data_IF_023537180380
#
_entry.id   IF_023537180380
#
_cell.length_a   1.000
_cell.length_b   1.000
_cell.length_c   1.000
_cell.angle_alpha   90.00
_cell.angle_beta   90.00
_cell.angle_gamma   90.00
#
_symmetry.space_group_name_H-M   'P 1'
#
loop_
_entity.id
_entity.type
_entity.pdbx_description
1 polymer ?
#
# COMPACT_ATOMS: atom_id res chain seq x y z
N UNK A 1 8.74 47.71 -6.98
CA UNK A 1 9.13 48.96 -7.23
C UNK A 1 7.48 49.55 -8.20
N UNK A 2 7.18 48.83 -8.99
CA UNK A 2 6.06 49.03 -9.74
C UNK A 2 4.87 48.75 -8.88
N UNK A 3 4.51 47.69 -8.18
CA UNK A 3 3.75 47.58 -7.20
C UNK A 3 3.45 48.02 -6.03
N UNK A 4 4.58 48.51 -5.51
CA UNK A 4 4.36 49.73 -4.70
C UNK A 4 3.83 50.70 -4.82
N UNK A 5 4.32 51.65 -5.83
CA UNK A 5 3.49 52.64 -6.09
C UNK A 5 2.48 52.71 -6.79
N UNK A 6 1.77 51.69 -7.20
CA UNK A 6 0.48 51.41 -7.77
C UNK A 6 -0.40 51.34 -5.85
N UNK A 7 -0.04 50.68 -4.90
CA UNK A 7 -0.54 50.49 -3.92
C UNK A 7 -0.58 51.66 -3.00
N UNK A 8 0.81 52.56 -2.89
CA UNK A 8 0.36 54.24 -2.85
C UNK A 8 -0.50 54.87 -3.51
N UNK A 9 -0.76 54.48 -4.60
CA UNK A 9 -1.95 55.41 -5.67
C UNK A 9 -2.98 55.17 -5.27
N UNK A 10 -3.67 53.80 -4.90
CA UNK A 10 -4.83 53.36 -4.31
C UNK A 10 -4.79 53.88 -2.98
N UNK A 11 -3.84 53.43 -2.40
CA UNK A 11 -3.98 54.45 -1.07
C UNK A 11 -4.26 55.97 -0.77
N UNK A 12 -3.81 56.65 -1.57
CA UNK A 12 -3.97 57.81 -1.80
C UNK A 12 -5.60 58.11 -2.47
N UNK A 13 -6.14 57.86 -3.55
CA UNK A 13 -7.63 58.07 -3.76
C UNK A 13 -8.39 57.31 -3.19
N UNK A 14 -8.28 56.42 -2.12
CA UNK A 14 -9.55 56.03 -0.78
C UNK A 14 -9.31 56.78 0.02
N UNK A 15 -8.06 57.09 0.41
CA UNK A 15 -8.18 58.80 1.01
C UNK A 15 -8.73 60.09 1.01
N UNK A 16 -8.38 60.48 -0.13
CA UNK A 16 -9.19 61.38 -0.88
C UNK A 16 -10.82 61.26 -1.12
N UNK A 17 -10.80 60.10 -1.46
CA UNK A 17 -12.38 59.63 -1.81
C UNK A 17 -13.01 58.14 -1.34
N UNK A 18 -13.11 58.24 0.01
CA UNK A 18 -13.65 56.28 0.39
C UNK A 18 -14.54 55.85 -0.67
N UNK A 19 -15.22 56.31 -1.34
CA UNK A 19 -16.16 55.68 -1.76
C UNK A 19 -15.80 55.61 -3.57
N UNK A 20 -14.40 56.10 -3.66
CA UNK A 20 -13.73 55.40 -5.22
C UNK A 20 -13.44 54.01 -5.12
N UNK A 21 -14.50 54.21 -6.55
CA UNK A 21 -14.06 52.33 -6.84
C UNK A 21 -12.68 52.47 -7.84
N UNK A 22 -12.02 51.39 -7.29
CA UNK A 22 -10.19 51.05 -7.52
C UNK A 22 -10.50 49.79 -7.28
N UNK A 23 -9.62 49.45 -8.95
CA UNK A 23 -9.85 48.38 -9.48
C UNK A 23 -8.39 47.42 -9.08
N UNK A 24 -8.45 46.66 -7.86
CA UNK A 24 -7.96 45.81 -6.38
C UNK A 24 -7.47 44.40 -7.64
N UNK A 25 -8.13 44.20 -8.82
CA UNK A 25 -7.57 43.19 -9.53
C UNK A 25 -5.77 43.79 -10.26
N UNK A 26 -5.67 44.25 -10.33
CA UNK A 26 -4.30 45.39 -10.70
C UNK A 26 -3.11 45.37 -9.38
N UNK A 27 -3.29 44.73 -8.54
CA UNK A 27 -2.59 44.72 -7.22
C UNK A 27 -2.50 43.00 -7.16
N UNK A 28 -3.31 42.48 -6.99
CA UNK A 28 -3.14 40.88 -7.17
C UNK A 28 -1.77 40.57 -7.70
N UNK A 29 -0.85 40.17 -7.01
CA UNK A 29 0.43 39.16 -7.53
C UNK A 29 -0.56 38.06 -8.22
N UNK A 30 -0.30 37.94 -9.88
CA UNK A 30 -0.93 36.50 -10.64
C UNK A 30 -0.11 35.66 -9.66
N UNK A 31 -1.03 34.50 -9.25
CA UNK A 31 -0.73 33.24 -8.68
C UNK A 31 0.65 32.37 -9.73
N UNK A 32 1.70 32.62 -8.99
CA UNK A 32 2.56 31.85 -9.79
C UNK A 32 2.09 30.36 -10.40
N UNK A 33 2.44 30.26 -11.93
CA UNK A 33 1.70 29.24 -12.17
C UNK A 33 2.13 27.51 -11.66
N UNK A 34 1.69 26.85 -10.93
CA UNK A 34 1.71 25.58 -10.18
C UNK A 34 2.62 25.12 -11.32
N UNK A 35 4.08 24.38 -10.43
CA UNK A 35 5.00 23.73 -11.30
C UNK A 35 4.51 21.93 -11.45
N UNK A 36 3.77 21.49 -12.69
CA UNK A 36 3.60 20.24 -13.32
C UNK A 36 4.66 19.15 -12.91
N UNK A 37 4.21 18.54 -11.90
CA UNK A 37 5.13 17.31 -11.65
C UNK A 37 4.34 15.51 -11.83
N UNK A 38 5.07 15.16 -12.15
CA UNK A 38 4.46 13.69 -12.45
C UNK A 38 4.90 12.82 -11.59
N UNK A 39 6.70 12.93 -10.84
CA UNK A 39 7.05 11.51 -10.52
C UNK A 39 8.08 12.74 -9.50
N UNK A 40 8.18 12.46 -8.00
CA UNK A 40 8.90 12.79 -7.11
C UNK A 40 9.92 11.80 -7.01
N UNK A 41 11.05 11.96 -6.18
CA UNK A 41 12.17 11.07 -5.80
C UNK A 41 12.24 11.46 -4.41
N UNK A 42 12.85 12.36 -3.76
CA UNK A 42 13.47 12.96 -2.36
C UNK A 42 12.59 13.80 -1.66
N UNK A 43 11.88 14.17 -1.21
CA UNK A 43 10.68 14.89 -0.73
C UNK A 43 10.11 14.61 0.74
N UNK A 44 9.94 15.71 1.88
CA UNK A 44 9.56 15.24 3.23
C UNK A 44 8.28 15.53 3.09
N UNK A 45 7.43 15.01 3.63
CA UNK A 45 5.62 15.15 3.61
C UNK A 45 5.30 16.36 3.46
N UNK A 46 5.56 17.49 4.50
CA UNK A 46 5.23 18.83 4.15
C UNK A 46 5.95 19.32 2.52
N UNK A 47 6.63 19.13 1.66
CA UNK A 47 7.02 19.71 0.61
C UNK A 47 5.86 18.81 -0.20
N UNK A 48 5.79 17.34 0.12
CA UNK A 48 5.09 16.43 -1.02
C UNK A 48 3.74 16.98 -0.70
N UNK A 49 3.04 17.31 0.23
CA UNK A 49 1.43 18.17 0.41
C UNK A 49 1.38 19.29 -0.57
N UNK A 50 2.58 20.40 -0.36
CA UNK A 50 2.67 21.40 -1.38
C UNK A 50 2.39 21.02 -2.73
N UNK A 51 3.22 19.76 -3.08
CA UNK A 51 3.35 19.53 -4.62
C UNK A 51 2.00 19.31 -4.98
N UNK A 52 1.42 18.08 -4.44
CA UNK A 52 -0.31 17.56 -3.95
C UNK A 52 -1.11 18.73 -4.41
N UNK A 53 -0.92 19.40 -3.79
CA UNK A 53 -1.92 20.83 -3.41
C UNK A 53 -1.66 21.40 -4.62
N UNK A 54 -0.66 21.24 -5.85
CA UNK A 54 -0.27 21.88 -6.99
C UNK A 54 -0.46 21.25 -8.50
N UNK A 55 -0.68 19.55 -7.81
CA UNK A 55 -1.07 18.42 -8.80
C UNK A 55 -2.08 17.52 -8.59
N UNK A 56 -3.05 18.23 -8.64
CA UNK A 56 -4.59 17.67 -7.85
C UNK A 56 -4.72 16.04 -9.03
N UNK A 57 -4.09 15.90 -9.88
CA UNK A 57 -4.17 14.59 -10.38
C UNK A 57 -3.48 13.51 -10.19
N UNK A 58 -2.31 13.92 -9.25
CA UNK A 58 -1.91 12.86 -8.55
C UNK A 58 -0.36 12.54 -8.74
N UNK A 59 0.43 12.12 -8.05
CA UNK A 59 1.92 12.32 -7.97
C UNK A 59 2.35 10.63 -8.22
N UNK A 60 3.56 10.68 -8.88
CA UNK A 60 4.10 9.59 -8.43
C UNK A 60 5.30 9.63 -7.40
N UNK A 61 5.72 8.76 -6.59
CA UNK A 61 6.92 8.67 -5.78
C UNK A 61 7.21 7.81 -5.76
N UNK A 62 8.49 8.03 -6.34
CA UNK A 62 9.60 6.90 -7.56
C UNK A 62 10.97 6.24 -5.85
N UNK A 63 11.20 5.38 -5.53
CA UNK A 63 12.08 5.50 -4.67
C UNK A 63 13.01 3.62 -5.23
N UNK A 64 14.32 4.00 -5.28
CA UNK A 64 15.01 2.55 -6.07
C UNK A 64 15.06 1.50 -4.82
N UNK A 65 15.30 2.26 -3.75
CA UNK A 65 15.07 1.48 -2.80
C UNK A 65 13.97 1.96 -1.46
N UNK A 66 12.95 1.48 -1.89
CA UNK A 66 11.57 1.55 -1.15
C UNK A 66 11.58 1.37 0.28
N UNK A 67 12.46 0.06 0.66
CA UNK A 67 12.43 -0.51 2.32
C UNK A 67 13.35 1.12 2.71
N UNK A 68 13.89 1.98 2.69
CA UNK A 68 14.78 2.91 3.20
C UNK A 68 13.22 3.71 3.36
N UNK A 69 12.05 3.90 2.61
CA UNK A 69 11.19 4.77 2.75
C UNK A 69 10.25 4.36 3.59
N UNK A 70 10.10 2.94 4.03
CA UNK A 70 9.28 2.27 4.69
C UNK A 70 9.76 2.35 6.04
N UNK A 71 11.22 2.04 6.09
CA UNK A 71 11.88 2.24 7.81
C UNK A 71 11.82 3.40 7.97
N UNK A 72 11.93 4.48 7.31
CA UNK A 72 11.86 5.56 7.83
C UNK A 72 10.73 5.84 8.30
N UNK A 73 9.81 5.82 8.04
CA UNK A 73 8.10 5.90 8.19
C UNK A 73 7.93 5.60 9.13
N UNK A 74 8.83 3.89 9.85
CA UNK A 74 8.36 3.50 11.30
C UNK A 74 9.06 4.07 11.93
N UNK A 75 9.76 4.94 11.91
CA UNK A 75 10.69 5.72 13.07
C UNK A 75 9.70 7.00 14.22
N UNK A 76 9.88 6.87 15.11
CA UNK A 76 9.19 7.73 16.24
C UNK A 76 9.36 8.94 16.01
N UNK A 77 8.04 9.47 15.91
CA UNK A 77 7.77 11.07 15.40
C UNK A 77 7.26 10.98 13.98
N UNK A 78 7.79 9.89 13.03
CA UNK A 78 7.14 9.76 11.80
C UNK A 78 5.26 9.22 11.77
N UNK A 79 5.19 9.54 12.71
CA UNK A 79 3.37 8.86 12.23
C UNK A 79 2.43 9.99 11.95
N UNK A 80 2.58 11.04 11.47
CA UNK A 80 2.32 12.04 10.89
C UNK A 80 2.08 11.63 9.61
N UNK A 81 3.67 11.51 9.23
CA UNK A 81 3.84 11.10 7.60
C UNK A 81 3.40 9.71 7.58
N UNK A 82 3.54 8.67 8.07
CA UNK A 82 2.87 7.56 7.92
C UNK A 82 1.73 7.93 7.77
N UNK A 83 0.65 8.16 8.08
CA UNK A 83 -0.84 8.99 8.43
C UNK A 83 -0.59 9.73 7.13
N UNK A 84 0.33 10.15 6.01
CA UNK A 84 -0.30 11.07 5.06
C UNK A 84 0.11 10.51 3.84
N UNK A 85 1.23 8.87 3.96
CA UNK A 85 1.17 8.16 2.88
C UNK A 85 0.29 6.84 2.91
N UNK A 86 -0.55 6.94 3.89
CA UNK A 86 -1.63 6.17 3.89
C UNK A 86 -2.75 6.42 3.34
N UNK A 87 -3.42 7.89 3.44
CA UNK A 87 -4.44 8.75 2.47
C UNK A 87 -3.86 8.71 1.31
N UNK A 88 -2.73 9.06 1.11
CA UNK A 88 -2.57 9.23 -0.29
C UNK A 88 -2.58 8.36 -1.16
N UNK A 89 -2.69 6.74 -0.23
CA UNK A 89 -3.14 5.47 -1.35
C UNK A 89 -4.94 5.60 -1.31
N UNK A 90 -5.42 6.01 -0.79
CA UNK A 90 -6.73 6.35 -0.69
C UNK A 90 -6.98 6.97 -2.00
N UNK A 91 -6.48 8.42 -2.41
CA UNK A 91 -6.22 8.98 -3.77
C UNK A 91 -7.84 9.89 -3.84
N UNK A 92 -8.32 9.94 -3.24
CA UNK A 92 -9.49 10.42 -3.19
C UNK A 92 -9.65 11.66 -1.91
N UNK A 93 -8.91 11.68 -1.04
CA UNK A 93 -9.00 12.37 0.43
C UNK A 93 -8.49 13.78 0.74
N UNK A 94 -9.17 14.87 0.82
CA UNK A 94 -8.07 16.33 1.28
C UNK A 94 -7.17 15.36 2.34
N UNK A 95 -6.10 16.48 2.41
CA UNK A 95 -5.37 16.89 3.44
C UNK A 95 -4.75 17.94 3.93
N UNK A 96 -5.20 18.11 5.47
CA UNK A 96 -4.58 19.77 5.76
C UNK A 96 -3.82 19.78 7.24
N UNK A 97 -2.86 20.38 6.91
CA UNK A 97 -1.72 20.22 7.61
C UNK A 97 -1.96 22.03 8.04
N UNK A 98 -2.21 22.03 9.06
CA UNK A 98 -1.94 23.49 9.85
C UNK A 98 -0.83 23.63 10.74
N UNK A 99 0.09 24.37 11.00
CA UNK A 99 1.49 24.81 11.81
C UNK A 99 1.26 26.17 12.08
N UNK A 100 1.46 26.11 13.62
CA UNK A 100 1.41 27.69 13.81
C UNK A 100 2.51 28.60 13.51
N UNK A 101 3.57 27.64 13.40
CA UNK A 101 4.63 28.86 12.91
C UNK A 101 4.23 29.25 11.18
N UNK A 102 3.77 28.60 10.02
CA UNK A 102 3.50 28.71 8.54
C UNK A 102 2.47 28.71 7.88
N UNK A 103 0.98 28.73 9.18
CA UNK A 103 -0.21 29.02 8.32
C UNK A 103 -0.75 28.16 8.67
N UNK A 104 -2.38 28.28 8.50
CA UNK A 104 -3.32 27.65 8.78
C UNK A 104 -4.04 27.20 7.51
N UNK A 105 -3.32 27.14 6.34
CA UNK A 105 -3.95 27.31 4.73
C UNK A 105 -3.01 26.00 4.20
N UNK A 106 -2.42 25.13 4.83
CA UNK A 106 -1.74 24.28 3.53
C UNK A 106 -2.54 23.01 3.72
N UNK A 107 -3.92 22.97 2.45
CA UNK A 107 -4.62 21.77 1.90
C UNK A 107 -4.65 21.28 0.43
N UNK A 108 -4.75 19.96 0.47
CA UNK A 108 -4.70 19.58 -0.78
C UNK A 108 -6.03 19.16 -1.13
N UNK A 109 -6.57 19.54 -1.91
CA UNK A 109 -8.08 18.42 -1.85
C UNK A 109 -7.95 17.41 -2.29
N UNK A 110 -6.83 16.63 -3.24
CA UNK A 110 -7.09 15.40 -2.92
C UNK A 110 -5.49 14.95 -2.81
N UNK A 111 -5.18 13.82 -1.81
CA UNK A 111 -3.93 13.03 -1.98
C UNK A 111 -3.79 11.92 -2.63
N UNK A 112 -3.43 12.23 -3.79
CA UNK A 112 -3.44 11.03 -4.59
C UNK A 112 -1.52 10.55 -4.75
N UNK A 113 -1.22 9.51 -4.35
CA UNK A 113 0.38 9.26 -4.37
C UNK A 113 0.20 7.62 -5.61
N UNK A 114 1.17 7.18 -6.03
CA UNK A 114 1.20 6.14 -6.85
C UNK A 114 2.83 5.85 -6.17
N UNK A 115 3.04 5.28 -5.65
CA UNK A 115 4.83 4.86 -4.66
C UNK A 115 4.91 3.58 -5.25
N UNK A 116 6.12 3.62 -6.25
CA UNK A 116 6.94 2.63 -6.92
C UNK A 116 8.03 2.76 -6.59
N UNK A 117 8.79 1.52 -6.49
CA UNK A 117 10.41 1.13 -6.07
C UNK A 117 10.31 -0.06 -5.96
N UNK A 118 11.85 -0.79 -6.35
CA UNK A 118 12.67 -1.95 -5.78
C UNK A 118 12.89 -2.02 -4.20
N UNK A 119 13.82 -3.57 -4.22
CA UNK A 119 13.71 -3.68 -2.73
C UNK A 119 14.24 -5.29 -2.68
N UNK A 120 15.35 -5.33 -1.94
CA UNK A 120 15.86 -6.92 -1.66
C UNK A 120 14.64 -7.73 -1.23
N UNK A 121 14.97 -8.98 -1.60
CA UNK A 121 13.96 -9.90 -0.83
C UNK A 121 14.18 -9.86 0.80
N UNK A 122 15.82 -10.26 1.04
CA UNK A 122 15.92 -10.26 2.55
C UNK A 122 15.23 -8.63 3.35
N UNK A 123 15.21 -7.53 2.70
CA UNK A 123 14.73 -6.61 3.58
C UNK A 123 13.57 -6.63 3.58
N UNK A 124 12.32 -6.66 2.33
CA UNK A 124 11.24 -6.47 2.29
C UNK A 124 10.55 -7.81 3.17
N UNK A 125 11.36 -8.97 3.38
CA UNK A 125 11.11 -10.19 4.16
C UNK A 125 10.97 -9.62 5.97
N UNK A 126 11.92 -8.65 6.07
CA UNK A 126 12.18 -8.14 7.68
C UNK A 126 11.75 -7.42 7.87
N UNK A 127 10.99 -6.65 7.03
CA UNK A 127 9.56 -5.80 7.56
C UNK A 127 8.92 -6.25 7.17
N UNK A 128 8.13 -6.95 6.48
CA UNK A 128 6.66 -8.22 6.63
C UNK A 128 7.01 -8.43 7.73
N UNK A 129 8.14 -9.46 8.31
CA UNK A 129 8.20 -9.33 10.00
C UNK A 129 7.53 -8.58 10.74
N UNK A 130 8.41 -7.71 10.89
CA UNK A 130 8.06 -6.84 12.17
C UNK A 130 6.88 -6.03 12.04
N UNK A 131 6.15 -6.19 10.95
CA UNK A 131 5.02 -5.72 10.91
C UNK A 131 3.53 -6.74 11.19
N UNK A 132 4.20 -7.92 11.15
CA UNK A 132 3.08 -9.09 11.58
C UNK A 132 3.44 -9.43 12.87
N UNK A 133 4.50 -9.17 13.84
CA UNK A 133 4.84 -9.49 15.07
C UNK A 133 3.83 -8.60 16.09
N UNK A 134 3.40 -7.83 15.80
CA UNK A 134 1.98 -6.94 16.34
C UNK A 134 2.84 -5.58 17.27
N UNK A 135 2.61 -4.39 16.95
CA UNK A 135 3.05 -3.19 17.40
C UNK A 135 2.56 -1.97 16.55
N UNK A 136 3.27 -0.63 17.00
CA UNK A 136 2.87 0.77 16.34
C UNK A 136 3.04 0.02 14.90
N UNK A 137 3.25 -0.56 14.16
CA UNK A 137 3.42 -1.04 12.86
C UNK A 137 2.64 -1.83 12.25
N UNK A 138 1.17 -1.89 12.85
CA UNK A 138 0.22 -2.81 12.02
C UNK A 138 -0.76 -1.61 11.80
N UNK A 139 -0.83 -1.02 10.79
CA UNK A 139 -1.47 0.23 10.63
C UNK A 139 -1.84 -0.14 9.19
N UNK A 140 -1.36 -1.34 8.31
CA UNK A 140 -1.98 -1.90 7.01
C UNK A 140 -0.96 -1.28 5.77
N UNK A 141 0.62 -0.77 5.94
CA UNK A 141 0.69 0.18 4.62
C UNK A 141 2.22 -0.70 4.20
N UNK A 142 2.35 -2.07 4.54
CA UNK A 142 2.80 -2.45 3.84
C UNK A 142 1.76 -3.50 2.75
N UNK A 143 -0.18 -4.05 3.64
CA UNK A 143 -1.00 -4.32 2.60
C UNK A 143 -1.56 -3.23 1.64
N UNK A 144 -1.08 -2.30 1.29
CA UNK A 144 -1.44 -1.10 0.49
C UNK A 144 -0.91 -0.97 -0.61
N UNK A 145 0.57 -2.19 -1.14
CA UNK A 145 1.48 -1.98 -2.02
C UNK A 145 0.93 -3.42 -2.56
N UNK A 146 -0.47 -3.44 -3.70
CA UNK A 146 -1.31 -4.17 -3.79
C UNK A 146 -0.69 -4.60 -5.06
N UNK A 147 0.53 -4.00 -6.45
CA UNK A 147 1.20 -4.25 -6.85
C UNK A 147 2.54 -4.87 -6.74
N UNK A 148 2.58 -5.13 -5.54
CA UNK A 148 4.16 -6.48 -4.93
C UNK A 148 3.98 -7.20 -6.03
N UNK A 149 5.80 -7.42 -6.46
CA UNK A 149 5.90 -8.63 -7.36
C UNK A 149 7.26 -8.95 -6.74
N UNK A 150 7.08 -10.16 -6.99
CA UNK A 150 8.34 -10.91 -6.90
C UNK A 150 8.46 -12.54 -7.50
N UNK A 151 9.29 -11.60 -8.67
CA UNK A 151 9.35 -12.91 -9.51
C UNK A 151 10.72 -14.00 -9.30
N UNK A 152 10.18 -15.18 -9.94
CA UNK A 152 11.67 -15.55 -9.65
C UNK A 152 13.27 -15.72 -11.17
N UNK A 153 13.98 -15.36 -10.16
CA UNK A 153 15.02 -14.99 -11.30
C UNK A 153 15.63 -16.37 -11.89
N UNK A 154 15.56 -16.65 -13.26
CA UNK A 154 15.61 -17.28 -14.12
C UNK A 154 17.47 -17.72 -13.61
N UNK A 155 17.32 -19.24 -13.83
CA UNK A 155 18.22 -20.38 -13.08
C UNK A 155 19.45 -20.32 -14.56
N UNK A 156 19.17 -19.80 -15.43
CA UNK A 156 20.33 -19.86 -16.43
C UNK A 156 20.41 -18.44 -16.83
N UNK A 157 21.52 -18.14 -17.02
CA UNK A 157 21.97 -17.01 -17.38
C UNK A 157 21.98 -16.55 -18.56
N UNK A 158 20.76 -15.33 -19.28
CA UNK A 158 21.29 -14.99 -20.37
C UNK A 158 21.48 -13.50 -20.59
N UNK A 159 22.63 -13.40 -21.67
CA UNK A 159 23.33 -12.28 -21.95
C UNK A 159 22.26 -11.35 -23.09
N UNK A 160 21.01 -10.91 -22.31
CA UNK A 160 20.20 -9.76 -23.71
C UNK A 160 20.75 -8.37 -23.94
N UNK A 161 21.64 -8.24 -24.54
CA UNK A 161 21.94 -6.92 -24.74
C UNK A 161 21.36 -6.85 -26.28
N UNK A 162 20.42 -5.88 -26.28
CA UNK A 162 19.41 -5.36 -27.70
C UNK A 162 18.56 -3.73 -27.05
N UNK A 163 19.03 -3.49 -27.87
CA UNK A 163 17.84 -1.61 -28.30
C UNK A 163 16.53 -1.98 -27.69
N UNK A 164 16.05 -0.75 -27.16
CA UNK A 164 14.55 -1.10 -26.46
C UNK A 164 14.06 -0.54 -28.05
N UNK A 165 12.94 -1.46 -27.44
CA UNK A 165 11.83 -0.93 -28.81
C UNK A 165 11.52 0.11 -28.63
N UNK A 166 11.75 0.91 -29.49
CA UNK A 166 11.78 1.96 -30.05
C UNK A 166 10.07 2.88 -30.07
N UNK A 167 9.31 1.54 -30.70
CA UNK A 167 8.06 1.88 -31.64
C UNK A 167 7.17 1.64 -30.26
N UNK A 168 7.26 0.40 -29.43
CA UNK A 168 6.66 0.12 -28.15
C UNK A 168 6.56 1.10 -27.17
N UNK A 169 7.79 1.87 -27.02
CA UNK A 169 8.46 3.12 -26.42
C UNK A 169 7.77 4.48 -27.17
N UNK A 170 7.33 4.87 -27.64
CA UNK A 170 6.57 5.78 -28.64
C UNK A 170 5.41 5.50 -28.46
N UNK A 171 4.75 4.88 -28.53
CA UNK A 171 3.59 3.98 -28.23
C UNK A 171 2.86 4.26 -26.61
N UNK A 172 3.80 3.70 -25.83
CA UNK A 172 3.59 4.32 -24.38
C UNK A 172 3.61 5.52 -23.61
N UNK A 173 4.62 6.77 -24.36
CA UNK A 173 4.48 8.01 -23.84
C UNK A 173 3.52 8.60 -24.74
N UNK A 174 2.84 7.87 -25.67
CA UNK A 174 1.75 8.80 -26.47
C UNK A 174 0.76 8.41 -25.81
N UNK A 175 0.41 7.03 -25.18
CA UNK A 175 -0.74 6.75 -24.32
C UNK A 175 -0.94 7.74 -23.05
N UNK A 176 0.19 8.27 -22.55
CA UNK A 176 0.73 8.95 -20.95
C UNK A 176 0.26 10.53 -21.43
N UNK A 177 0.53 10.91 -22.78
CA UNK A 177 0.27 12.20 -22.95
C UNK A 177 -1.07 12.28 -23.54
N UNK A 178 -2.14 11.21 -23.60
CA UNK A 178 -3.18 11.52 -23.96
C UNK A 178 -4.11 11.37 -22.80
N UNK A 179 -3.70 10.33 -22.07
CA UNK A 179 -4.32 10.15 -20.52
C UNK A 179 -4.22 11.51 -19.86
N UNK A 180 -2.81 12.38 -19.94
CA UNK A 180 -2.69 13.33 -18.85
C UNK A 180 -3.30 14.80 -19.71
N UNK A 181 -3.69 14.98 -20.90
CA UNK A 181 -4.36 15.80 -21.74
C UNK A 181 -5.70 15.74 -21.78
N UNK A 182 -6.46 13.93 -21.06
CA UNK A 182 -7.52 14.41 -21.32
C UNK A 182 -8.36 14.64 -20.45
N UNK A 183 -10.19 15.24 -20.57
CA UNK A 183 -10.93 15.45 -20.20
C UNK A 183 -11.97 14.23 -19.60
N UNK A 184 -11.68 13.70 -18.44
CA UNK A 184 -12.66 12.49 -18.01
C UNK A 184 -13.97 12.40 -18.43
N UNK A 185 -14.73 13.86 -18.49
CA UNK A 185 -15.83 13.88 -18.67
C UNK A 185 -16.49 13.79 -19.81
N UNK A 186 -15.71 14.76 -21.06
CA UNK A 186 -15.63 14.64 -22.34
C UNK A 186 -15.27 13.88 -23.58
N UNK A 187 -13.64 13.35 -22.94
CA UNK A 187 -13.32 12.29 -23.42
C UNK A 187 -13.68 11.06 -23.17
N UNK A 188 -13.44 10.23 -22.21
CA UNK A 188 -13.91 8.94 -21.65
C UNK A 188 -15.42 9.03 -21.55
N UNK A 189 -16.32 9.83 -21.27
CA UNK A 189 -17.43 9.52 -20.94
C UNK A 189 -17.71 9.15 -19.26
N UNK A 190 -16.85 9.28 -18.59
CA UNK A 190 -16.99 9.84 -17.28
C UNK A 190 -18.53 10.25 -16.21
N UNK A 191 -18.89 9.12 -15.17
CA UNK A 191 -19.95 9.98 -15.01
C UNK A 191 -19.62 10.93 -13.48
N UNK A 192 -20.46 11.35 -13.08
CA UNK A 192 -20.11 12.47 -11.82
C UNK A 192 -20.47 11.86 -10.64
N UNK A 193 -19.88 11.66 -9.31
CA UNK A 193 -20.76 10.85 -8.43
C UNK A 193 -22.09 11.87 -7.80
N UNK A 194 -23.02 11.59 -7.56
CA UNK A 194 -23.87 12.11 -6.64
C UNK A 194 -23.82 12.19 -5.30
N UNK A 195 -23.96 13.37 -5.04
CA UNK A 195 -24.02 13.74 -3.37
C UNK A 195 -24.95 13.04 -2.76
N UNK A 196 -25.10 13.18 -1.33
CA UNK A 196 -26.07 12.88 -0.26
C UNK A 196 -27.39 13.61 -0.56
N UNK A 197 -27.21 14.99 -0.97
CA UNK A 197 -28.20 15.95 -1.55
C UNK A 197 -28.97 15.83 -2.88
N UNK A 198 -29.03 14.79 -3.61
CA UNK A 198 -29.18 14.37 -4.96
C UNK A 198 -27.80 15.52 -5.90
N UNK A 199 -26.89 16.12 -5.65
CA UNK A 199 -26.29 16.85 -6.46
C UNK A 199 -24.95 16.36 -7.03
N UNK A 200 -24.91 16.69 -8.17
CA UNK A 200 -23.24 16.25 -8.38
C UNK A 200 -22.40 17.01 -7.23
N UNK A 201 -20.98 15.52 -7.26
CA UNK A 201 -20.20 16.37 -6.17
C UNK A 201 -19.06 16.42 -6.88
N UNK A 202 -18.65 17.32 -7.17
CA UNK A 202 -17.15 17.62 -7.94
C UNK A 202 -15.99 17.54 -7.25
N UNK A 203 -16.44 17.14 -5.54
CA UNK A 203 -15.17 16.90 -4.55
C UNK A 203 -14.36 15.29 -5.18
N UNK A 204 -15.56 14.13 -5.16
CA UNK A 204 -15.12 13.30 -5.73
C UNK A 204 -14.60 12.85 -6.99
N UNK A 205 -13.14 12.45 -7.56
CA UNK A 205 -13.23 11.93 -8.71
C UNK A 205 -14.39 11.49 -9.76
N UNK A 206 -14.72 11.81 -10.89
CA UNK A 206 -15.48 10.76 -11.89
C UNK A 206 -15.18 9.70 -12.02
N UNK A 207 -16.13 8.54 -12.50
CA UNK A 207 -15.90 7.46 -12.93
C UNK A 207 -17.15 6.67 -13.71
N UNK A 208 -16.06 5.30 -14.21
CA UNK A 208 -16.61 4.45 -15.18
C UNK A 208 -17.65 3.91 -15.02
N UNK A 209 -18.56 3.45 -15.40
CA UNK A 209 -19.21 1.56 -14.51
C UNK A 209 -18.65 0.48 -15.54
N UNK A 210 -18.94 -0.74 -14.63
CA UNK A 210 -18.70 -1.76 -15.94
C UNK A 210 -19.68 -2.14 -16.86
N UNK A 211 -19.23 -2.87 -17.91
CA UNK A 211 -20.67 -3.27 -19.04
C UNK A 211 -21.02 -4.53 -18.13
N UNK A 212 -21.86 -4.85 -18.73
CA UNK A 212 -22.72 -6.24 -18.15
C UNK A 212 -21.62 -7.17 -17.74
N UNK A 213 -20.57 -7.32 -18.71
CA UNK A 213 -20.79 -8.93 -18.95
C UNK A 213 -19.21 -8.56 -17.91
N UNK A 214 -18.77 -7.63 -17.83
CA UNK A 214 -17.53 -6.64 -16.88
C UNK A 214 -17.89 -6.85 -15.23
N UNK A 215 -19.19 -6.58 -15.27
CA UNK A 215 -20.03 -6.24 -14.03
C UNK A 215 -20.22 -8.20 -13.44
N UNK A 216 -20.41 -8.73 -14.56
CA UNK A 216 -20.83 -10.64 -14.24
C UNK A 216 -19.94 -11.23 -13.82
N UNK A 217 -18.26 -10.72 -14.83
CA UNK A 217 -17.02 -11.14 -14.40
C UNK A 217 -16.32 -10.59 -12.95
N UNK A 218 -16.94 -9.82 -12.59
CA UNK A 218 -16.21 -8.92 -11.23
C UNK A 218 -17.24 -9.70 -10.21
N UNK A 219 -18.17 -9.56 -10.68
CA UNK A 219 -18.93 -9.93 -9.86
C UNK A 219 -19.22 -11.65 -8.60
N UNK A 220 -18.63 -12.65 -9.69
CA UNK A 220 -18.53 -13.66 -9.70
C UNK A 220 -17.05 -14.18 -8.77
N UNK A 221 -16.10 -13.34 -9.14
CA UNK A 221 -14.75 -13.39 -8.46
C UNK A 221 -14.96 -12.28 -7.38
N UNK A 222 -15.36 -12.00 -7.00
CA UNK A 222 -15.57 -10.91 -6.13
C UNK A 222 -16.66 -11.69 -4.89
N UNK A 223 -17.43 -12.34 -5.06
CA UNK A 223 -18.17 -13.65 -4.16
C UNK A 223 -17.45 -14.61 -3.65
N UNK A 224 -16.34 -14.91 -4.51
CA UNK A 224 -15.41 -16.17 -4.32
C UNK A 224 -14.38 -15.62 -3.33
N UNK A 225 -13.73 -14.63 -4.08
CA UNK A 225 -12.95 -13.77 -3.16
C UNK A 225 -13.30 -13.62 -1.56
N UNK A 226 -14.05 -13.10 -1.58
CA UNK A 226 -14.67 -12.97 -0.23
C UNK A 226 -15.41 -13.72 0.58
N UNK A 227 -15.42 -14.80 0.08
CA UNK A 227 -15.43 -16.14 1.13
C UNK A 227 -14.33 -16.67 1.26
N UNK A 228 -13.19 -16.77 1.01
CA UNK A 228 -11.79 -16.67 0.87
C UNK A 228 -11.18 -16.25 2.07
N UNK A 229 -11.30 -14.87 1.71
CA UNK A 229 -10.85 -14.10 2.82
C UNK A 229 -11.77 -14.41 4.58
N UNK A 230 -12.67 -14.78 4.17
CA UNK A 230 -13.72 -14.81 6.03
C UNK A 230 -13.17 -16.74 6.02
N UNK A 231 -12.40 -17.47 5.44
CA UNK A 231 -12.34 -19.00 5.84
C UNK A 231 -11.64 -18.88 6.82
N UNK A 232 -10.69 -18.21 7.00
CA UNK A 232 -10.00 -18.22 8.39
C UNK A 232 -8.61 -19.04 8.12
N UNK A 233 -8.24 -19.63 7.14
CA UNK A 233 -7.07 -20.37 6.52
C UNK A 233 -6.44 -19.27 6.93
N UNK A 234 -6.20 -18.48 6.36
CA UNK A 234 -5.38 -17.36 5.92
C UNK A 234 -4.80 -16.29 6.96
N UNK A 235 -3.26 -16.38 7.07
CA UNK A 235 -2.77 -15.56 8.11
C UNK A 235 -3.48 -14.24 7.96
N UNK A 236 -3.31 -13.24 9.21
CA UNK A 236 -4.28 -11.88 8.97
C UNK A 236 -3.51 -10.77 8.28
N UNK A 237 -1.97 -10.96 8.66
CA UNK A 237 -1.64 -10.30 7.54
C UNK A 237 -1.69 -10.28 5.98
N UNK A 238 -1.76 -11.31 5.68
CA UNK A 238 -1.83 -11.48 3.91
C UNK A 238 -3.42 -11.35 3.75
N UNK A 239 -4.29 -11.69 4.64
CA UNK A 239 -5.52 -11.60 4.33
C UNK A 239 -6.27 -9.83 4.45
N UNK A 240 -5.37 -9.00 5.73
CA UNK A 240 -5.28 -7.53 4.97
C UNK A 240 -4.79 -6.90 3.81
N UNK A 241 -3.34 -7.67 3.07
CA UNK A 241 -3.32 -7.48 1.88
C UNK A 241 -4.31 -7.82 1.04
N UNK A 242 -4.45 -8.88 0.81
CA UNK A 242 -5.98 -9.29 -0.37
C UNK A 242 -6.65 -8.81 -0.03
N UNK A 243 -7.37 -8.58 1.25
CA UNK A 243 -8.84 -7.28 1.51
C UNK A 243 -8.22 -6.02 0.61
N UNK A 244 -7.30 -5.55 0.23
CA UNK A 244 -7.10 -4.19 -0.52
C UNK A 244 -7.60 -4.43 -1.96
N UNK A 245 -7.61 -5.86 -2.45
CA UNK A 245 -7.84 -6.00 -4.11
C UNK A 245 -9.24 -5.75 -4.60
N UNK A 246 -9.89 -5.33 -3.18
CA UNK A 246 -11.65 -4.77 -3.55
C UNK A 246 -11.42 -3.81 -4.45
N UNK A 247 -10.12 -2.87 -4.09
CA UNK A 247 -10.14 -1.62 -4.61
C UNK A 247 -9.23 -1.40 -5.84
N UNK A 248 -8.13 -2.92 -5.91
CA UNK A 248 -7.22 -2.93 -6.94
C UNK A 248 -7.87 -3.61 -8.30
N UNK A 249 -8.42 -4.28 -7.91
CA UNK A 249 -9.32 -5.27 -9.45
C UNK A 249 -9.93 -3.76 -10.17
N UNK A 250 -10.71 -3.15 -9.89
CA UNK A 250 -12.07 -2.17 -10.57
C UNK A 250 -10.53 -0.96 -11.21
N UNK A 251 -9.61 -0.70 -10.15
CA UNK A 251 -8.40 -0.02 -10.88
C UNK A 251 -7.83 -0.39 -11.64
N UNK A 252 -7.30 -2.03 -11.84
CA UNK A 252 -6.95 -2.29 -12.97
C UNK A 252 -7.19 -2.29 -14.12
N UNK A 253 -8.77 -2.59 -14.19
CA UNK A 253 -9.87 -2.77 -15.09
C UNK A 253 -10.13 -1.59 -15.99
N UNK A 254 -10.07 -0.06 -14.92
CA UNK A 254 -10.35 0.91 -15.80
C UNK A 254 -9.10 1.29 -16.10
N UNK A 255 -7.77 1.07 -15.72
CA UNK A 255 -6.20 1.81 -16.29
C UNK A 255 -6.06 0.61 -17.56
N UNK A 256 -6.61 -0.71 -17.42
CA UNK A 256 -6.44 -1.23 -19.09
C UNK A 256 -7.27 -0.75 -19.92
N UNK A 257 -8.72 -0.48 -19.74
CA UNK A 257 -9.48 -0.23 -20.16
C UNK A 257 -9.26 1.72 -21.17
N UNK A 258 -8.87 2.18 -20.47
CA UNK A 258 -8.59 3.80 -20.74
C UNK A 258 -7.03 3.24 -21.98
N UNK A 259 -6.18 2.11 -21.26
CA UNK A 259 -4.98 2.19 -21.89
C UNK A 259 -5.07 1.92 -23.20
N UNK A 260 -6.36 0.96 -23.32
CA UNK A 260 -7.01 0.60 -24.51
C UNK A 260 -8.11 1.46 -25.49
N UNK A 261 -8.15 2.37 -25.11
CA UNK A 261 -8.58 3.80 -26.11
C UNK A 261 -9.90 3.52 -25.21
N UNK A 262 -10.79 2.69 -24.58
CA UNK A 262 -11.93 2.45 -24.79
C UNK A 262 -12.63 3.91 -23.60
N UNK A 263 -13.56 4.13 -24.08
CA UNK A 263 -14.73 5.07 -23.42
C UNK A 263 -16.15 4.48 -23.29
N UNK A 264 -16.15 5.09 -21.47
CA UNK A 264 -17.82 5.10 -21.37
C UNK A 264 -17.57 3.87 -20.69
N UNK A 265 -18.53 2.64 -20.84
CA UNK A 265 -18.59 1.32 -19.66
C UNK A 265 -17.05 0.68 -20.04
N UNK A 266 -16.89 0.87 -18.48
CA UNK A 266 -15.39 -0.56 -18.36
C UNK A 266 -15.70 -1.71 -19.20
N UNK A 267 -14.90 -2.49 -20.14
CA UNK A 267 -14.98 -3.52 -21.27
C UNK A 267 -14.53 -4.74 -20.25
N UNK A 268 -15.79 -5.52 -21.12
CA UNK A 268 -15.21 -7.04 -20.35
C UNK A 268 -13.53 -7.80 -21.15
N UNK A 269 -13.46 -7.30 -21.54
CA UNK A 269 -11.61 -7.41 -21.54
C UNK A 269 -10.81 -7.03 -20.86
N UNK A 270 -11.12 -5.87 -20.17
CA UNK A 270 -10.33 -5.00 -19.60
C UNK A 270 -10.55 -5.51 -18.26
N UNK A 271 -11.62 -6.05 -17.75
CA UNK A 271 -12.11 -6.79 -16.43
C UNK A 271 -11.16 -7.82 -16.30
N UNK A 272 -11.34 -8.99 -17.45
CA UNK A 272 -10.62 -10.18 -17.58
C UNK A 272 -9.06 -10.61 -17.43
N UNK A 273 -8.61 -8.72 -17.75
CA UNK A 273 -7.09 -8.70 -17.54
C UNK A 273 -6.57 -8.14 -16.10
N UNK A 274 -7.57 -7.40 -15.79
CA UNK A 274 -7.41 -7.18 -14.54
C UNK A 274 -7.28 -8.51 -13.52
N UNK A 275 -8.35 -9.32 -13.79
CA UNK A 275 -8.95 -10.16 -12.98
C UNK A 275 -7.24 -11.60 -13.25
N UNK A 276 -6.70 -11.32 -14.29
CA UNK A 276 -5.66 -12.36 -14.40
C UNK A 276 -4.57 -11.57 -13.80
N UNK A 277 -4.19 -10.33 -13.73
CA UNK A 277 -3.25 -9.10 -12.80
C UNK A 277 -3.39 -9.80 -11.52
N UNK A 278 -4.56 -9.74 -11.08
CA UNK A 278 -5.14 -10.51 -9.57
C UNK A 278 -4.62 -11.50 -9.06
N UNK A 279 -4.89 -12.66 -10.22
CA UNK A 279 -4.11 -13.86 -9.90
C UNK A 279 -2.62 -13.54 -9.64
N UNK A 280 -2.25 -12.92 -10.85
CA UNK A 280 -0.62 -13.05 -10.19
C UNK A 280 0.05 -12.49 -9.30
N UNK A 281 -0.48 -11.19 -9.05
CA UNK A 281 -0.88 -10.11 -7.90
C UNK A 281 -0.35 -11.32 -6.45
N UNK A 282 -1.42 -12.21 -6.47
CA UNK A 282 -1.79 -12.88 -5.42
C UNK A 282 -0.84 -14.23 -4.78
N UNK A 283 -0.30 -14.71 -6.50
CA UNK A 283 0.88 -15.32 -5.90
C UNK A 283 2.35 -14.87 -5.48
N UNK A 284 2.30 -13.54 -5.77
CA UNK A 284 3.90 -12.85 -5.30
C UNK A 284 3.62 -12.54 -4.17
N UNK A 285 2.28 -11.67 -3.89
CA UNK A 285 2.19 -11.56 -2.55
C UNK A 285 2.49 -12.28 -0.88
N UNK A 286 1.27 -13.47 -1.34
CA UNK A 286 1.87 -14.88 -0.86
C UNK A 286 3.01 -15.58 -0.67
N UNK A 287 3.50 -15.54 -1.45
CA UNK A 287 5.14 -14.97 -1.75
C UNK A 287 5.85 -14.62 -0.83
N UNK A 288 6.24 -13.41 -0.83
CA UNK A 288 6.57 -12.26 -0.01
C UNK A 288 7.05 -12.50 1.21
N UNK A 289 4.98 -12.45 1.99
CA UNK A 289 4.38 -12.79 3.22
C UNK A 289 5.19 -14.29 3.49
N UNK A 290 5.18 -15.39 2.93
CA UNK A 290 5.42 -16.31 2.98
C UNK A 290 6.99 -16.36 3.60
N UNK A 291 7.81 -15.73 3.40
CA UNK A 291 9.18 -14.99 3.62
C UNK A 291 8.90 -14.38 4.83
N UNK A 292 8.33 -13.16 5.15
CA UNK A 292 8.30 -12.84 6.23
C UNK A 292 7.43 -13.63 7.56
N UNK A 293 7.00 -14.90 7.17
CA UNK A 293 5.77 -15.49 8.25
C UNK A 293 6.32 -16.75 8.50
N UNK A 294 7.39 -17.17 7.24
CA UNK A 294 8.26 -18.54 7.16
C UNK A 294 8.94 -19.15 8.25
N UNK A 295 9.39 -18.18 8.91
CA UNK A 295 10.80 -18.89 9.53
C UNK A 295 9.70 -19.52 11.18
N UNK A 296 8.65 -19.40 11.56
CA UNK A 296 7.47 -20.20 12.08
C UNK A 296 7.39 -21.53 11.50
N UNK A 297 7.04 -22.06 10.47
CA UNK A 297 6.83 -23.13 9.76
C UNK A 297 8.48 -23.67 10.30
N UNK A 298 9.51 -23.00 9.57
CA UNK A 298 11.13 -23.89 10.01
C UNK A 298 11.65 -23.92 10.94
N UNK A 299 11.36 -23.08 12.24
CA UNK A 299 11.33 -23.14 13.75
C UNK A 299 10.21 -24.19 13.93
N UNK A 300 9.29 -24.70 13.02
CA UNK A 300 8.23 -25.77 13.58
C UNK A 300 9.27 -27.41 13.14
N UNK A 301 9.33 -27.43 11.46
CA UNK A 301 10.54 -28.35 11.29
C UNK A 301 11.48 -29.10 11.72
N UNK A 302 12.47 -27.93 12.33
CA UNK A 302 13.31 -27.68 13.15
C UNK A 302 13.00 -28.20 14.84
N UNK A 303 12.12 -27.72 14.90
CA UNK A 303 11.54 -28.36 16.37
C UNK A 303 11.17 -30.35 16.38
N UNK A 304 10.70 -30.41 15.10
CA UNK A 304 10.03 -31.42 14.85
C UNK A 304 11.03 -32.83 14.66
N UNK A 305 11.91 -32.01 14.12
CA UNK A 305 13.18 -32.76 13.81
C UNK A 305 14.18 -33.49 14.81
N UNK A 306 14.18 -32.33 15.77
CA UNK A 306 14.34 -32.46 17.15
C UNK A 306 13.76 -34.13 17.90
N UNK A 307 12.83 -33.77 18.02
CA UNK A 307 11.95 -34.40 18.41
C UNK A 307 11.64 -35.52 17.76
N UNK A 308 11.82 -35.79 16.56
CA UNK A 308 11.72 -37.13 15.87
C UNK A 308 13.27 -37.70 16.34
N UNK A 309 14.12 -37.15 16.43
CA UNK A 309 15.41 -37.72 16.63
C UNK A 309 15.76 -38.28 18.30
N UNK A 310 14.84 -38.10 18.99
CA UNK A 310 14.90 -38.01 20.08
C UNK A 310 16.17 -37.15 20.94
N UNK A 311 15.92 -35.83 20.77
CA UNK A 311 16.97 -34.86 21.48
C UNK A 311 15.64 -33.52 22.12
N UNK A 312 14.61 -34.53 22.22
CA UNK A 312 13.85 -33.27 23.17
C UNK A 312 13.33 -34.66 24.04
N UNK A 313 12.98 -34.43 25.35
CA UNK A 313 12.03 -35.27 26.56
C UNK A 313 10.33 -35.24 26.34
N UNK A 314 10.31 -36.40 26.59
CA UNK A 314 8.79 -36.54 26.22
C UNK A 314 7.76 -35.14 26.52
N UNK A 315 8.24 -34.72 27.83
CA UNK A 315 7.45 -33.51 28.49
C UNK A 315 8.89 -32.52 28.47
N UNK A 316 7.96 -31.57 27.94
CA UNK A 316 9.28 -30.26 28.03
C UNK A 316 8.63 -29.43 28.14
N UNK A 317 9.19 -27.92 28.57
CA UNK A 317 8.72 -26.29 28.65
C UNK A 317 9.45 -25.57 27.45
N UNK A 318 9.22 -24.64 26.87
CA UNK A 318 9.60 -23.88 26.18
C UNK A 318 10.99 -22.83 26.49
N UNK A 319 11.02 -23.19 27.73
CA UNK A 319 12.65 -23.04 28.38
C UNK A 319 13.67 -23.78 28.30
N UNK A 320 13.11 -25.12 28.35
CA UNK A 320 13.91 -26.15 28.09
C UNK A 320 14.31 -26.37 26.26
N UNK A 321 13.51 -26.03 25.16
CA UNK A 321 13.92 -25.87 23.72
C UNK A 321 14.96 -25.17 24.19
N UNK A 322 14.54 -23.64 24.18
CA UNK A 322 15.76 -22.53 24.16
C UNK A 322 16.87 -22.08 24.30
N UNK A 323 16.95 -22.80 25.72
CA UNK A 323 18.33 -23.03 26.51
C UNK A 323 19.81 -23.64 25.77
N UNK A 324 19.09 -24.69 24.45
CA UNK A 324 20.11 -25.27 23.66
C UNK A 324 20.51 -24.45 22.56
N UNK A 325 20.01 -23.39 22.32
CA UNK A 325 20.40 -22.12 21.06
C UNK A 325 20.31 -22.99 19.97
N UNK A 326 19.31 -23.78 19.70
CA UNK A 326 19.37 -24.54 18.48
C UNK A 326 19.20 -23.52 17.53
N UNK A 327 19.81 -24.13 15.94
CA UNK A 327 19.29 -23.52 14.98
C UNK A 327 18.29 -23.48 14.36
N UNK A 328 17.40 -22.10 14.06
CA UNK A 328 16.14 -21.83 14.27
C UNK A 328 15.20 -21.72 15.51
N UNK A 329 15.91 -22.09 17.02
CA UNK A 329 15.33 -22.14 17.68
C UNK A 329 16.10 -21.04 18.92
N UNK A 330 16.81 -20.00 18.22
CA UNK A 330 17.59 -19.34 19.18
C UNK A 330 17.09 -18.34 19.90
N UNK A 331 15.84 -17.77 19.85
CA UNK A 331 14.86 -17.11 20.54
C UNK A 331 14.03 -17.57 21.17
N UNK A 332 13.55 -17.10 22.17
CA UNK A 332 12.06 -17.74 23.08
C UNK A 332 10.84 -17.39 21.90
N UNK A 333 10.64 -16.36 21.09
CA UNK A 333 9.56 -16.60 19.91
C UNK A 333 9.52 -17.46 19.27
N UNK A 334 10.93 -18.01 18.39
CA UNK A 334 11.34 -19.11 17.70
C UNK A 334 10.56 -19.99 18.09
N UNK A 335 11.01 -20.30 19.64
CA UNK A 335 10.18 -21.55 20.25
C UNK A 335 8.91 -21.92 20.68
N UNK A 336 8.17 -20.26 21.05
CA UNK A 336 6.23 -20.30 20.95
C UNK A 336 6.35 -20.00 19.77
N UNK A 337 6.41 -20.04 18.36
CA UNK A 337 5.81 -20.08 17.28
C UNK A 337 6.17 -21.60 16.88
N UNK A 338 7.04 -22.27 16.93
CA UNK A 338 7.24 -23.85 16.78
C UNK A 338 6.54 -24.29 17.37
N UNK A 339 6.59 -23.68 18.80
CA UNK A 339 4.81 -24.79 19.47
C UNK A 339 3.68 -24.38 19.04
N UNK A 340 3.55 -23.54 19.01
CA UNK A 340 1.98 -23.07 18.12
C UNK A 340 1.67 -23.94 16.76
N UNK A 341 2.04 -23.89 16.24
CA UNK A 341 2.45 -24.53 14.77
C UNK A 341 2.35 -25.51 15.36
N UNK A 342 3.24 -26.32 16.11
CA UNK A 342 3.25 -28.42 16.14
C UNK A 342 2.16 -28.36 16.97
N UNK A 343 1.30 -27.48 18.25
CA UNK A 343 0.56 -27.70 18.69
C UNK A 343 -0.96 -27.39 17.80
N UNK A 344 -1.56 -27.01 16.49
CA UNK A 344 -2.50 -26.57 15.44
C UNK A 344 -2.36 -28.16 14.71
N UNK A 345 -0.88 -28.83 14.64
CA UNK A 345 -0.99 -29.79 13.59
C UNK A 345 -0.80 -31.34 14.73
N UNK A 346 -1.25 -30.95 15.82
CA UNK A 346 -1.70 -32.21 16.74
C UNK A 346 0.10 -32.85 17.18
N UNK A 347 1.58 -32.62 17.10
CA UNK A 347 2.30 -32.98 17.32
C UNK A 347 2.57 -32.73 18.85
N UNK A 348 2.03 -31.28 18.93
CA UNK A 348 2.81 -31.41 20.64
C UNK A 348 1.35 -30.93 21.43
N UNK A 349 1.58 -30.83 22.77
CA UNK A 349 -0.09 -30.40 23.62
C UNK A 349 0.37 -29.60 24.43
N UNK A 350 -0.35 -28.39 24.54
CA UNK A 350 0.32 -27.84 25.70
C UNK A 350 -0.25 -28.19 27.09
N UNK A 351 0.11 -28.46 27.87
CA UNK A 351 -0.63 -28.64 29.43
C UNK A 351 0.05 -27.64 30.54
N UNK A 352 -1.07 -26.89 31.27
CA UNK A 352 -1.13 -26.15 32.68
C UNK A 352 -0.98 -26.85 33.53
N UNK A 353 0.37 -26.75 34.31
CA UNK A 353 0.38 -27.59 35.60
C UNK A 353 0.21 -26.29 36.62
N UNK A 354 -1.11 -26.17 37.34
CA UNK A 354 -0.69 -25.76 39.23
C UNK A 354 0.36 -26.47 39.52
N UNK A 355 0.84 -25.17 40.02
CA UNK A 355 2.01 -25.28 41.25
C UNK A 355 1.78 -24.35 42.45
N UNK A 356 2.92 -24.57 43.57
CA UNK A 356 2.16 -23.52 44.64
C UNK A 356 2.81 -22.15 44.45
N UNK A 357 2.90 -21.88 43.32
CA UNK A 357 3.15 -20.33 42.92
C UNK A 357 2.56 -20.47 41.52
N UNK A 358 3.41 -19.47 40.49
CA UNK A 358 2.73 -19.56 39.11
C UNK A 358 2.66 -20.82 38.39
N UNK A 359 1.30 -20.22 37.23
CA UNK A 359 0.92 -21.65 36.51
C UNK A 359 2.37 -21.96 35.75
N UNK A 360 2.47 -23.49 35.55
CA UNK A 360 3.70 -23.59 34.38
C UNK A 360 2.48 -24.46 33.25
N UNK A 361 3.08 -23.96 32.06
CA UNK A 361 2.57 -24.94 30.73
C UNK A 361 4.26 -25.51 30.21
N UNK A 362 3.54 -26.79 30.34
CA UNK A 362 4.29 -27.89 29.96
C UNK A 362 4.30 -28.21 28.52
N UNK A 363 4.29 -28.59 27.42
CA UNK A 363 4.28 -29.77 26.35
C UNK A 363 4.36 -30.92 26.43
N UNK A 364 3.14 -31.69 25.69
CA UNK A 364 3.73 -33.33 25.63
C UNK A 364 3.45 -33.85 23.80
N UNK A 365 4.37 -34.62 23.69
CA UNK A 365 4.35 -35.03 22.66
C UNK A 365 3.03 -35.84 22.58
N UNK A 366 2.57 -36.19 20.81
CA UNK A 366 1.35 -36.97 20.82
C UNK A 366 2.04 -38.26 20.31
N UNK A 367 1.13 -39.12 21.21
CA UNK A 367 1.13 -40.75 21.08
C UNK A 367 2.06 -41.27 19.80
N UNK A 368 1.48 -40.83 18.76
CA UNK A 368 2.15 -41.47 17.21
C UNK A 368 3.50 -40.76 16.73
N UNK A 369 4.27 -39.62 17.69
CA UNK A 369 4.96 -38.92 17.43
C UNK A 369 6.04 -39.35 18.31
N UNK A 370 6.38 -40.06 18.93
CA UNK A 370 7.40 -40.85 19.96
C UNK A 370 8.02 -41.45 18.89
N UNK A 371 9.94 -41.74 18.92
CA UNK A 371 9.96 -42.41 18.24
C UNK A 371 10.40 -43.76 18.03
#
# INVERSE_FOLDING_TARGET
MRLDAQKKSIARQLAENPAASVNFESILEPEAPGMRRYLVNDTTCEALLEICRENPKGIGAYRDELASLLQSLERDGQEGSRGFYLTGWNGNQPYVADRIGRGRNLRAEAVCLSVLGSTQPGRIAGYIRAATQGGAADDGLIQRFGLLVYPDVAGEWCNVDRIPDSDAQRKAFALFARLDAADPLGDWGAEIVTGHDNQPDFRQPPFLRLDEAAAEHFLEWRIAYESDLRSGHLHPAVESHLAKYRKLVPSLALLCHLANDGKGAISDSAMLRALAWAHYLRSHAERAYALGTGDDLDSAKALLKRIRHGEVADRFTARDIYRHHWSMLQTPEDVANALSVLGEYGWVRGVTLATDGRTKTVFEMHPDTQP
#
